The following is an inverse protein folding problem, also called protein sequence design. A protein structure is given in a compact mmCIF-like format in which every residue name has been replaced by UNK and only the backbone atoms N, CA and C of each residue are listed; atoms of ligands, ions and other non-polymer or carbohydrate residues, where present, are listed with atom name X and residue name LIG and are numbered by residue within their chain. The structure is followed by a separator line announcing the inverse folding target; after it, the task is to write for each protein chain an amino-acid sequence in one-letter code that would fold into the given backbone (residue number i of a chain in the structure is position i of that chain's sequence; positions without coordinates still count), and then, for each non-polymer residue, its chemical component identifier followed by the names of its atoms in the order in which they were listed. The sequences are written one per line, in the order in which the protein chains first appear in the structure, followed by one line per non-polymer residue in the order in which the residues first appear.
data_IF_208834297779
#
_entry.id   IF_208834297779
#
_cell.length_a   1.000
_cell.length_b   1.000
_cell.length_c   1.000
_cell.angle_alpha   90.00
_cell.angle_beta   90.00
_cell.angle_gamma   90.00
#
_symmetry.space_group_name_H-M   'P 1'
#
loop_
_entity.id
_entity.type
_entity.pdbx_description
1 polymer ?
#
# COMPACT_ATOMS: atom_id res chain seq x y z
N UNK A 1 -10.30 24.86 -1.70
CA UNK A 1 -10.89 23.94 -1.18
C UNK A 1 -11.30 23.41 0.22
N UNK A 2 -12.71 23.51 0.45
CA UNK A 2 -13.37 23.17 2.08
C UNK A 2 -12.30 22.08 2.41
N UNK A 3 -12.58 22.12 4.17
CA UNK A 3 -11.70 20.92 4.77
C UNK A 3 -12.34 19.91 4.62
N UNK A 4 -13.58 19.57 4.37
CA UNK A 4 -14.63 18.70 4.11
C UNK A 4 -13.86 17.97 2.53
N UNK A 5 -14.05 18.37 2.02
CA UNK A 5 -13.80 18.25 0.57
C UNK A 5 -12.16 17.56 0.86
N UNK A 6 -11.35 17.75 1.72
CA UNK A 6 -10.31 17.44 2.27
C UNK A 6 -9.94 16.29 2.51
N UNK A 7 -10.83 16.25 3.95
CA UNK A 7 -10.85 14.83 4.64
C UNK A 7 -12.03 13.86 3.77
N UNK A 8 -12.59 14.02 2.95
CA UNK A 8 -13.26 13.16 1.89
C UNK A 8 -12.59 12.84 1.23
N UNK A 9 -11.56 13.10 0.65
CA UNK A 9 -10.27 13.00 -0.60
C UNK A 9 -9.41 11.98 0.21
N UNK A 10 -8.99 12.81 1.48
CA UNK A 10 -8.05 11.41 2.42
C UNK A 10 -8.95 10.35 2.77
N UNK A 11 -10.28 10.47 3.62
CA UNK A 11 -10.56 9.18 3.72
C UNK A 11 -10.71 8.10 2.93
N UNK A 12 -10.82 8.57 1.74
CA UNK A 12 -11.42 7.61 0.39
C UNK A 12 -9.60 6.96 -0.04
N UNK A 13 -8.53 7.86 0.18
CA UNK A 13 -7.60 7.38 0.11
C UNK A 13 -6.98 6.07 1.24
N UNK A 14 -7.51 6.55 2.38
CA UNK A 14 -7.06 6.09 3.58
C UNK A 14 -7.86 4.00 3.63
N UNK A 15 -9.13 4.97 3.55
CA UNK A 15 -9.84 3.57 3.77
C UNK A 15 -9.46 2.45 2.28
N UNK A 16 -9.31 2.44 1.39
CA UNK A 16 -9.10 1.91 0.72
C UNK A 16 -7.41 1.20 0.45
N UNK A 17 -6.85 1.83 0.72
CA UNK A 17 -5.34 1.64 1.27
C UNK A 17 -5.66 0.50 2.42
N UNK A 18 -5.94 0.80 3.03
CA UNK A 18 -6.38 -0.08 4.39
C UNK A 18 -7.11 -1.62 4.17
N UNK A 19 -8.19 -1.01 3.53
CA UNK A 19 -8.70 -2.55 2.79
C UNK A 19 -8.28 -2.67 1.72
N UNK A 20 -7.30 -2.45 1.34
CA UNK A 20 -6.38 -3.15 0.29
C UNK A 20 -4.93 -4.00 1.10
N UNK A 21 -4.60 -3.50 1.65
CA UNK A 21 -3.30 -3.61 2.00
C UNK A 21 -3.25 -4.39 3.67
N UNK A 22 -4.40 -3.87 4.45
CA UNK A 22 -4.23 -4.38 5.65
C UNK A 22 -5.03 -5.84 5.69
N UNK A 23 -6.18 -5.66 5.22
CA UNK A 23 -7.31 -7.09 5.08
C UNK A 23 -6.86 -7.93 4.05
N UNK A 24 -6.28 -7.55 2.81
CA UNK A 24 -6.01 -8.52 1.95
C UNK A 24 -4.94 -9.22 1.76
N UNK A 25 -3.60 -8.33 2.11
CA UNK A 25 -2.06 -8.59 2.07
C UNK A 25 -1.80 -9.42 2.87
N UNK A 26 -1.75 -8.40 4.10
CA UNK A 26 -1.15 -8.81 5.29
C UNK A 26 -1.88 -9.72 6.10
N UNK A 27 -3.34 -9.60 6.38
CA UNK A 27 -4.12 -10.58 7.46
C UNK A 27 -4.31 -11.98 6.22
N UNK A 28 -5.02 -12.13 4.71
CA UNK A 28 -5.08 -13.20 4.48
C UNK A 28 -4.16 -13.51 3.69
N UNK A 29 -3.23 -13.17 2.94
CA UNK A 29 -2.04 -13.65 2.31
C UNK A 29 -0.58 -13.46 3.29
N UNK A 30 -0.27 -12.42 4.05
CA UNK A 30 0.28 -12.40 4.53
C UNK A 30 0.99 -13.91 6.40
N UNK A 31 -0.60 -13.70 6.56
CA UNK A 31 -0.48 -14.73 7.55
C UNK A 31 -0.51 -16.08 7.06
N UNK A 32 -0.70 -16.45 5.75
CA UNK A 32 -1.07 -17.91 5.65
C UNK A 32 0.66 -18.09 4.72
N UNK A 33 1.34 -16.91 4.31
CA UNK A 33 2.62 -16.87 3.37
C UNK A 33 3.51 -17.45 3.90
N UNK A 34 3.83 -15.81 5.04
CA UNK A 34 4.97 -15.22 5.28
C UNK A 34 5.31 -16.49 6.78
N UNK A 35 6.44 -17.04 6.88
CA UNK A 35 6.93 -17.95 7.65
C UNK A 35 7.19 -17.07 9.09
N UNK A 36 7.36 -15.99 8.83
CA UNK A 36 7.58 -15.12 10.25
C UNK A 36 6.38 -14.81 10.89
N UNK A 37 5.42 -14.21 10.02
CA UNK A 37 3.68 -14.34 10.59
C UNK A 37 3.69 -15.26 11.82
N UNK A 38 3.63 -16.69 11.18
CA UNK A 38 3.08 -17.55 12.15
C UNK A 38 4.29 -17.70 12.74
N UNK A 39 5.19 -17.73 13.14
CA UNK A 39 6.24 -17.81 14.16
C UNK A 39 5.63 -16.62 15.58
N UNK A 40 5.64 -15.50 14.77
CA UNK A 40 5.18 -14.68 15.80
C UNK A 40 3.54 -14.83 16.09
N UNK A 41 2.70 -15.29 15.18
CA UNK A 41 1.38 -15.59 16.04
C UNK A 41 1.27 -16.99 16.92
N UNK A 42 2.49 -18.06 16.54
CA UNK A 42 2.22 -19.09 17.89
C UNK A 42 3.17 -18.32 19.02
N UNK A 43 4.24 -17.73 19.14
CA UNK A 43 4.45 -16.55 20.24
C UNK A 43 3.76 -15.95 20.68
N UNK A 44 3.12 -15.22 20.48
CA UNK A 44 2.54 -14.13 20.99
C UNK A 44 1.00 -13.98 21.00
N UNK A 45 0.30 -15.10 19.97
CA UNK A 45 -1.20 -14.91 19.71
C UNK A 45 -1.87 -14.05 18.98
N UNK A 46 -2.91 -14.64 18.18
CA UNK A 46 -3.00 -14.30 17.27
C UNK A 46 -4.01 -13.08 17.39
N UNK A 47 -4.22 -12.56 18.93
CA UNK A 47 -4.99 -10.99 18.90
C UNK A 47 -3.59 -10.04 18.84
N UNK A 48 -2.89 -10.26 19.63
CA UNK A 48 -1.60 -9.31 19.60
C UNK A 48 -0.92 -9.11 18.83
N UNK A 49 -0.68 -9.75 17.62
CA UNK A 49 0.23 -10.13 16.12
C UNK A 49 -1.10 -8.95 15.13
N UNK A 50 -2.35 -9.35 16.02
CA UNK A 50 -3.12 -8.40 14.73
C UNK A 50 -3.67 -7.10 15.03
N UNK A 51 -3.14 -6.69 16.64
CA UNK A 51 -3.32 -5.07 16.57
C UNK A 51 -2.16 -4.41 16.70
N UNK A 52 -0.73 -5.26 16.88
CA UNK A 52 0.30 -4.87 16.83
C UNK A 52 0.75 -4.47 15.26
N UNK A 53 0.60 -5.28 14.43
CA UNK A 53 -0.07 -4.85 12.37
C UNK A 53 -0.83 -4.18 12.21
N UNK A 54 -1.95 -4.12 13.03
CA UNK A 54 -3.10 -3.40 12.69
C UNK A 54 -2.63 -1.87 12.49
N UNK A 55 -2.38 -1.41 14.07
CA UNK A 55 -1.36 -0.12 14.42
C UNK A 55 -0.37 0.06 13.03
N UNK A 56 0.75 -0.82 13.18
CA UNK A 56 2.16 -0.72 12.16
C UNK A 56 1.33 -0.07 10.38
N UNK A 57 0.32 -0.76 9.90
CA UNK A 57 0.43 -0.84 9.09
C UNK A 57 -0.80 0.72 8.27
N UNK A 58 -1.23 0.77 9.68
CA UNK A 58 -2.22 1.86 9.82
C UNK A 58 -1.63 3.50 10.04
N UNK A 59 -0.84 3.37 10.65
CA UNK A 59 0.17 4.53 10.91
C UNK A 59 0.82 4.83 9.52
N UNK A 60 1.82 3.87 8.58
CA UNK A 60 1.89 3.84 7.17
C UNK A 60 1.17 4.19 6.47
N UNK A 61 0.30 3.49 6.05
CA UNK A 61 -1.25 3.68 5.41
C UNK A 61 -1.37 5.30 5.98
N UNK A 62 -1.47 5.49 6.67
CA UNK A 62 -2.19 7.24 6.78
C UNK A 62 -1.07 8.28 6.36
N UNK A 63 0.23 8.19 6.78
CA UNK A 63 1.01 8.72 5.95
C UNK A 63 1.20 8.88 4.39
N UNK A 64 1.15 7.52 3.79
CA UNK A 64 1.51 7.07 2.50
C UNK A 64 -0.02 7.63 1.86
N UNK A 65 -1.00 8.24 2.96
CA UNK A 65 -2.74 8.64 2.30
C UNK A 65 -2.52 9.70 1.85
N UNK A 66 -1.90 10.12 3.00
CA UNK A 66 -1.80 11.84 3.05
C UNK A 66 -0.87 12.20 2.10
N UNK A 67 -0.02 11.65 1.55
CA UNK A 67 0.75 12.05 0.31
C UNK A 67 0.37 12.22 -0.98
N UNK A 68 -0.53 10.45 -0.87
CA UNK A 68 -1.64 10.47 -2.32
C UNK A 68 -2.83 11.81 -2.16
N UNK A 69 -3.13 11.69 -1.58
CA UNK A 69 -4.31 12.63 -1.09
C UNK A 69 -3.94 14.27 -1.76
N UNK A 70 -2.54 14.83 -0.93
CA UNK A 70 -2.24 15.51 -1.67
C UNK A 70 -1.79 16.09 -2.77
N UNK A 71 -1.18 15.10 -3.56
CA UNK A 71 -1.16 15.37 -5.41
C UNK A 71 -2.24 15.19 -5.92
N UNK A 72 -3.28 14.17 -5.62
CA UNK A 72 -4.24 13.97 -6.13
C UNK A 72 -5.24 15.61 -5.87
N UNK A 73 -5.18 16.24 -4.78
CA UNK A 73 -5.55 17.61 -4.91
C UNK A 73 -5.12 18.45 -5.97
N UNK A 74 -3.82 18.08 -5.92
CA UNK A 74 -3.18 19.47 -6.66
C UNK A 74 -2.83 19.35 -8.17
N UNK A 75 -3.14 18.22 -8.82
CA UNK A 75 -2.46 17.61 -9.86
C UNK A 75 -3.68 17.24 -10.70
N UNK A 76 -4.53 16.84 -9.78
CA UNK A 76 -5.88 15.69 -10.00
C UNK A 76 -5.32 14.66 -11.28
N UNK A 77 -4.52 14.03 -10.98
CA UNK A 77 -3.86 12.80 -11.87
C UNK A 77 -5.26 11.79 -12.78
N UNK A 78 -4.52 11.53 -13.22
CA UNK A 78 -5.53 10.28 -13.82
C UNK A 78 -5.08 9.31 -13.17
N UNK A 79 -6.09 8.27 -12.88
CA UNK A 79 -5.90 6.77 -11.94
C UNK A 79 -4.48 6.41 -12.51
N UNK A 80 -4.42 6.28 -13.48
CA UNK A 80 -3.26 5.45 -13.98
C UNK A 80 -1.80 6.36 -13.56
N UNK A 81 -1.92 7.35 -13.85
CA UNK A 81 -0.74 8.15 -13.62
C UNK A 81 -0.30 7.97 -12.06
N UNK A 82 -1.45 8.49 -11.05
CA UNK A 82 -1.28 8.41 -9.85
C UNK A 82 -1.21 6.81 -9.49
N UNK A 83 -1.29 5.40 -10.22
CA UNK A 83 -0.87 3.92 -9.86
C UNK A 83 0.35 4.32 -9.99
N UNK A 84 0.63 4.84 -11.17
CA UNK A 84 2.63 4.82 -11.71
C UNK A 84 3.47 5.21 -10.51
N UNK A 85 2.94 6.57 -10.07
CA UNK A 85 3.69 7.72 -9.50
C UNK A 85 3.83 6.56 -7.86
N UNK A 86 2.99 5.75 -7.45
CA UNK A 86 2.42 5.16 -6.09
C UNK A 86 3.55 3.54 -6.08
N UNK A 87 3.71 2.98 -7.56
CA UNK A 87 4.86 1.72 -7.98
C UNK A 87 5.94 2.51 -7.38
N UNK A 88 6.54 3.63 -8.38
CA UNK A 88 7.80 4.36 -8.40
C UNK A 88 7.94 4.92 -6.48
N UNK A 89 7.61 5.00 -6.10
CA UNK A 89 7.61 5.59 -4.37
C UNK A 89 7.62 4.80 -4.08
N UNK A 90 6.85 3.31 -4.09
CA UNK A 90 6.93 2.35 -3.69
C UNK A 90 8.15 1.33 -3.48
N UNK A 91 8.56 1.09 -4.80
CA UNK A 91 9.36 0.72 -5.19
C UNK A 91 10.85 1.22 -4.55
N UNK A 92 11.05 2.63 -4.48
CA UNK A 92 11.68 3.56 -3.93
C UNK A 92 12.14 3.31 -2.36
N UNK A 93 11.07 3.08 -1.96
CA UNK A 93 10.72 2.83 -0.41
C UNK A 93 11.03 1.16 -0.17
N UNK A 94 10.93 0.22 -1.03
CA UNK A 94 11.40 -1.40 -0.80
C UNK A 94 13.01 -1.02 -0.86
N UNK A 95 13.54 -0.59 -2.02
CA UNK A 95 14.89 -0.42 -2.21
C UNK A 95 15.74 0.28 -1.13
N UNK A 96 15.37 1.63 -0.69
CA UNK A 96 16.12 2.33 0.13
C UNK A 96 16.14 1.89 1.20
N UNK A 97 14.32 1.33 1.74
CA UNK A 97 14.48 1.24 3.17
C UNK A 97 14.21 -0.01 3.74
N UNK A 98 13.22 -0.34 2.91
CA UNK A 98 12.47 -1.58 4.01
C UNK A 98 13.07 -2.88 3.26
N UNK A 99 13.94 -2.80 2.07
CA UNK A 99 14.64 -4.11 2.22
C UNK A 99 14.43 -5.79 2.22
N UNK A 100 13.07 -6.17 1.81
CA UNK A 100 12.59 -7.42 1.52
C UNK A 100 14.07 -8.49 0.95
N UNK A 101 13.06 -9.49 1.52
CA UNK A 101 14.43 -10.78 1.06
C UNK A 101 14.93 -10.58 -0.73
N UNK A 102 13.76 -10.33 -1.34
CA UNK A 102 13.34 -10.34 -2.67
C UNK A 102 14.41 -9.36 -2.71
N UNK A 103 14.16 -7.89 -2.83
CA UNK A 103 15.73 -6.74 -3.15
C UNK A 103 16.85 -6.99 -2.70
N UNK A 104 17.24 -8.19 -1.57
CA UNK A 104 18.19 -8.19 -1.01
C UNK A 104 19.16 -9.18 -1.98
N UNK A 105 18.07 -9.61 -2.45
CA UNK A 105 18.82 -11.35 -3.59
C UNK A 105 19.33 -10.46 -5.07
N UNK A 106 17.95 -9.70 -5.14
CA UNK A 106 18.49 -8.74 -6.27
C UNK A 106 19.91 -7.98 -5.91
N UNK A 107 19.99 -7.41 -4.84
CA UNK A 107 21.44 -7.12 -4.59
C UNK A 107 22.78 -7.60 -4.47
N UNK A 108 22.37 -8.94 -4.03
CA UNK A 108 23.58 -10.34 -4.15
C UNK A 108 23.66 -10.40 -5.77
N UNK A 109 23.11 -9.95 -6.59
CA UNK A 109 22.97 -10.84 -8.22
C UNK A 109 22.43 -12.01 -8.08
N UNK A 110 21.64 -12.53 -7.04
CA UNK A 110 20.77 -13.58 -7.14
C UNK A 110 19.16 -13.59 -7.45
N UNK A 111 19.14 -13.41 -8.80
CA UNK A 111 18.22 -12.95 -9.60
C UNK A 111 17.37 -14.45 -10.44
N UNK A 112 16.56 -14.42 -9.60
CA UNK A 112 15.81 -16.08 -10.12
C UNK A 112 14.17 -15.64 -10.40
N UNK A 113 13.44 -16.57 -11.18
CA UNK A 113 12.34 -16.46 -11.10
C UNK A 113 11.21 -15.45 -10.16
N UNK A 114 11.47 -16.32 -9.04
CA UNK A 114 10.89 -15.76 -7.61
C UNK A 114 10.88 -14.63 -7.61
N UNK A 115 12.45 -13.40 -7.67
CA UNK A 115 12.35 -12.32 -7.83
C UNK A 115 11.15 -11.72 -8.76
N UNK A 116 11.51 -11.87 -10.26
CA UNK A 116 10.64 -11.20 -11.16
C UNK A 116 9.01 -11.26 -10.45
N UNK A 117 8.68 -12.46 -9.88
CA UNK A 117 7.28 -12.32 -9.47
C UNK A 117 7.27 -11.46 -8.58
N UNK A 118 8.21 -11.10 -7.48
CA UNK A 118 7.78 -10.55 -6.22
C UNK A 118 8.01 -9.37 -6.69
N UNK A 119 8.60 -8.84 -7.91
CA UNK A 119 8.47 -7.53 -8.68
C UNK A 119 7.04 -6.97 -8.98
N UNK A 120 6.87 -8.12 -10.07
CA UNK A 120 5.15 -7.43 -10.20
C UNK A 120 4.26 -7.33 -8.85
N UNK A 121 4.12 -8.15 -8.04
CA UNK A 121 3.53 -8.17 -7.05
C UNK A 121 3.57 -6.93 -6.36
N UNK A 122 4.58 -6.64 -5.92
CA UNK A 122 5.06 -5.51 -5.40
C UNK A 122 4.24 -4.22 -6.11
N UNK A 123 4.88 -4.32 -7.64
CA UNK A 123 3.87 -3.38 -8.08
C UNK A 123 2.54 -3.15 -8.35
N UNK A 124 1.89 -4.33 -7.88
CA UNK A 124 0.23 -4.31 -7.71
C UNK A 124 0.26 -3.95 -6.70
N UNK A 125 0.77 -4.57 -5.43
CA UNK A 125 0.34 -3.75 -4.42
C UNK A 125 0.66 -2.34 -3.89
N UNK A 126 1.48 -1.67 -4.72
CA UNK A 126 2.15 -0.13 -4.51
C UNK A 126 1.03 0.46 -5.59
N UNK A 127 0.35 0.00 -6.75
CA UNK A 127 -0.44 0.29 -7.82
C UNK A 127 -1.58 0.79 -7.32
N UNK A 128 -2.69 -0.43 -6.62
CA UNK A 128 -4.03 -0.63 -6.18
C UNK A 128 -4.25 0.74 -5.19
N UNK A 129 -3.25 1.21 -4.14
CA UNK A 129 -3.75 2.16 -2.95
C UNK A 129 -4.33 3.63 -4.11
N UNK A 130 -3.06 4.13 -5.13
CA UNK A 130 -3.35 5.30 -4.78
C UNK A 130 -4.08 4.98 -6.66
N UNK A 131 -4.00 4.43 -7.63
CA UNK A 131 -5.09 4.07 -8.29
C UNK A 131 -5.99 4.09 -8.70
N UNK A 132 -6.92 2.93 -7.51
CA UNK A 132 -8.17 2.60 -7.33
C UNK A 132 -8.94 3.96 -6.60
N UNK A 133 -8.69 4.68 -5.43
CA UNK A 133 -9.32 5.78 -4.79
C UNK A 133 -9.38 7.08 -5.34
N UNK A 134 -7.99 7.45 -6.57
CA UNK A 134 -8.09 8.04 -7.30
C UNK A 134 -9.28 8.32 -8.68
N UNK A 135 -9.92 6.74 -9.02
CA UNK A 135 -10.52 6.65 -10.20
C UNK A 135 -11.96 6.60 -9.50
N UNK A 136 -11.84 6.61 -8.64
CA UNK A 136 -13.67 6.63 -7.55
C UNK A 136 -13.67 7.91 -7.55
N UNK A 137 -12.54 8.63 -6.70
CA UNK A 137 -12.69 10.52 -6.81
C UNK A 137 -13.06 10.44 -7.97
N UNK A 138 -12.11 10.55 -9.33
CA UNK A 138 -13.05 11.15 -10.81
C UNK A 138 -13.78 10.85 -11.53
N UNK A 139 -14.23 9.93 -11.17
CA UNK A 139 -15.45 9.04 -12.17
C UNK A 139 -16.81 9.17 -11.18
N UNK A 140 -16.44 9.25 -9.70
CA UNK A 140 -17.96 9.28 -9.55
C UNK A 140 -18.43 10.27 -8.01
N UNK A 141 -17.33 11.07 -7.41
CA UNK A 141 -17.38 11.78 -6.57
C UNK A 141 -17.42 13.22 -6.87
N UNK A 142 -15.94 13.47 -7.88
CA UNK A 142 -15.97 14.56 -7.96
C UNK A 142 -16.47 15.33 -9.70
N UNK A 143 -16.92 14.21 -9.73
CA UNK A 143 -18.04 14.53 -11.25
C UNK A 143 -19.43 14.89 -11.15
N UNK A 144 -19.68 14.78 -9.77
CA UNK A 144 -21.22 15.25 -9.24
C UNK A 144 -21.18 16.86 -8.98
N UNK A 145 -20.20 17.12 -8.72
CA UNK A 145 -19.98 19.15 -8.15
C UNK A 145 -20.21 19.48 -9.51
#
# INVERSE_FOLDING_TARGET
MEVADFLKIYLTFLSLSLLVNLLLLEIIFGSTAIPEYKEEIEQKGWWRFFCEMLLGVSIFYALFSLVGSLVFIKERYEPKKMGLLSVALGLLLEFAFMRPDWVQNIYALRIGGSEAVAVILSSLYWFIPWSVPSYLLNEFILTKE
#
